data_IF_085897758827
#
_entry.id   IF_085897758827
#
_cell.length_a   1.000
_cell.length_b   1.000
_cell.length_c   1.000
_cell.angle_alpha   90.00
_cell.angle_beta   90.00
_cell.angle_gamma   90.00
#
_symmetry.space_group_name_H-M   'P 1'
#
loop_
_entity.id
_entity.type
_entity.pdbx_description
1 polymer ?
#
# COMPACT_ATOMS: atom_id res chain seq x y z
N UNK A 1 15.75 -15.67 -43.84
CA UNK A 1 14.90 -14.21 -43.32
C UNK A 1 14.19 -14.40 -42.78
N UNK A 2 14.46 -14.21 -41.26
CA UNK A 2 13.79 -13.88 -40.06
C UNK A 2 13.39 -13.06 -39.89
N UNK A 3 11.83 -12.00 -39.90
CA UNK A 3 10.90 -11.04 -39.59
C UNK A 3 10.02 -10.51 -40.60
N UNK A 4 8.29 -10.71 -39.87
CA UNK A 4 8.13 -10.15 -38.48
C UNK A 4 6.68 -10.16 -38.25
N UNK A 5 6.03 -10.95 -37.43
CA UNK A 5 4.55 -11.43 -37.58
C UNK A 5 4.39 -10.10 -36.40
N UNK A 6 3.31 -9.05 -36.89
CA UNK A 6 2.97 -8.06 -36.35
C UNK A 6 1.53 -8.26 -35.14
N UNK A 7 1.77 -8.82 -34.28
CA UNK A 7 0.85 -8.94 -33.03
C UNK A 7 0.71 -7.37 -32.62
N UNK A 8 -0.78 -6.92 -33.40
CA UNK A 8 -1.54 -5.96 -32.87
C UNK A 8 -2.21 -6.11 -31.25
N UNK A 9 -1.81 -5.79 -30.06
CA UNK A 9 -2.69 -5.75 -28.58
C UNK A 9 -3.82 -4.72 -28.86
N UNK A 10 -4.66 -5.17 -28.80
CA UNK A 10 -6.12 -4.61 -28.15
C UNK A 10 -5.79 -4.71 -26.95
N UNK A 11 -5.83 -3.98 -26.21
CA UNK A 11 -6.32 -4.45 -24.56
C UNK A 11 -7.74 -3.52 -24.46
N UNK A 12 -8.82 -4.41 -24.30
CA UNK A 12 -9.17 -3.92 -23.76
C UNK A 12 -8.56 -4.01 -22.31
N UNK A 13 -9.25 -2.84 -21.45
CA UNK A 13 -8.84 -2.81 -20.01
C UNK A 13 -9.94 -3.75 -19.43
N UNK A 14 -9.91 -5.41 -19.28
CA UNK A 14 -11.16 -6.15 -18.85
C UNK A 14 -10.07 -6.23 -16.94
N UNK A 15 -10.51 -5.40 -16.33
CA UNK A 15 -9.93 -5.16 -15.19
C UNK A 15 -11.34 -6.25 -14.50
N UNK A 16 -10.29 -7.56 -14.32
CA UNK A 16 -10.60 -8.97 -13.68
C UNK A 16 -10.43 -8.60 -11.86
N UNK A 17 -10.95 -7.83 -11.30
CA UNK A 17 -11.05 -7.23 -9.95
C UNK A 17 -11.11 -8.09 -9.36
N UNK A 18 -10.23 -8.46 -8.26
CA UNK A 18 -10.19 -9.58 -7.02
C UNK A 18 -11.04 -9.26 -5.74
N UNK A 19 -11.50 -10.31 -5.74
CA UNK A 19 -11.98 -10.32 -4.27
C UNK A 19 -10.61 -10.65 -2.59
N UNK A 20 -10.22 -9.79 -1.86
CA UNK A 20 -9.12 -10.20 -1.40
C UNK A 20 -9.98 -9.90 -0.14
N UNK A 21 -9.51 -10.79 1.20
CA UNK A 21 -9.52 -10.85 2.77
C UNK A 21 -8.49 -10.79 3.16
N UNK A 22 -8.02 -10.03 3.91
CA UNK A 22 -6.42 -10.11 5.17
C UNK A 22 -6.52 -9.76 6.47
N UNK A 23 -6.00 -10.52 7.36
CA UNK A 23 -5.58 -9.99 8.69
C UNK A 23 -4.45 -8.78 8.75
N UNK A 24 -4.32 -7.98 9.07
CA UNK A 24 -3.50 -6.38 9.23
C UNK A 24 -3.33 -6.27 10.75
N UNK A 25 -1.71 -5.87 10.70
CA UNK A 25 -1.78 -5.49 12.23
C UNK A 25 -0.31 -4.44 12.14
N UNK A 26 -0.60 -3.05 12.30
CA UNK A 26 0.07 -2.14 11.93
C UNK A 26 1.39 -1.65 13.12
N UNK A 27 2.55 -2.00 13.14
CA UNK A 27 3.70 -2.29 14.06
C UNK A 27 4.27 -1.01 14.22
N UNK A 28 4.00 -0.03 12.51
CA UNK A 28 5.24 0.87 12.98
C UNK A 28 5.13 1.58 11.73
N UNK A 29 4.51 2.69 11.89
CA UNK A 29 5.35 3.75 10.29
C UNK A 29 5.73 4.88 10.84
N UNK A 30 7.04 5.32 10.90
CA UNK A 30 8.25 6.13 10.90
C UNK A 30 8.23 6.94 9.65
N UNK A 31 8.43 8.36 9.94
CA UNK A 31 9.24 8.93 8.96
C UNK A 31 10.39 9.69 8.87
N UNK A 32 11.67 10.17 8.17
CA UNK A 32 12.90 10.39 7.91
C UNK A 32 12.84 11.54 7.43
N UNK A 33 13.35 13.01 8.24
CA UNK A 33 13.94 14.15 6.84
C UNK A 33 15.71 13.59 6.14
N UNK A 34 15.68 13.31 5.10
CA UNK A 34 17.28 13.16 4.83
C UNK A 34 17.42 11.30 5.35
N UNK A 35 18.77 11.26 5.19
CA UNK A 35 19.44 9.88 4.68
C UNK A 35 19.59 9.33 5.72
N UNK A 36 18.79 8.32 5.73
CA UNK A 36 19.25 6.24 6.84
C UNK A 36 19.79 5.30 5.72
N UNK A 37 20.46 5.57 5.07
CA UNK A 37 21.46 4.62 4.34
C UNK A 37 22.03 3.56 5.06
N UNK A 38 21.82 2.55 5.83
CA UNK A 38 22.39 1.38 6.94
C UNK A 38 22.31 0.18 6.20
N UNK A 39 23.56 0.48 4.85
CA UNK A 39 23.85 -0.85 4.62
C UNK A 39 24.28 -1.83 5.49
N UNK A 40 24.05 -2.85 5.61
CA UNK A 40 24.07 -4.22 6.71
C UNK A 40 25.84 -4.92 6.14
N UNK A 41 26.65 -4.82 7.14
CA UNK A 41 27.42 -5.92 6.94
C UNK A 41 28.80 -6.08 6.02
N UNK A 42 29.55 -5.17 6.34
CA UNK A 42 31.51 -5.07 6.25
C UNK A 42 31.72 -3.80 6.99
N UNK A 43 32.47 -3.73 7.73
CA UNK A 43 33.64 -2.70 8.13
C UNK A 43 34.46 -2.53 7.04
N UNK A 44 34.47 -1.05 6.36
CA UNK A 44 36.16 -0.98 6.19
C UNK A 44 36.01 0.59 6.60
N UNK A 45 37.39 1.10 6.92
CA UNK A 45 37.60 2.19 7.20
C UNK A 45 37.25 3.78 6.82
N UNK A 46 37.22 4.40 7.59
CA UNK A 46 37.13 5.90 7.78
C UNK A 46 37.02 6.76 6.06
N UNK A 47 36.28 6.84 5.31
CA UNK A 47 36.18 7.99 4.19
C UNK A 47 35.07 9.17 5.01
N UNK A 48 34.99 9.93 5.90
CA UNK A 48 34.18 10.82 5.97
C UNK A 48 34.68 11.93 4.71
N UNK A 49 33.86 12.11 4.09
CA UNK A 49 33.61 13.88 3.03
C UNK A 49 32.03 13.82 2.26
N UNK A 50 30.83 13.29 3.35
CA UNK A 50 29.75 13.81 2.13
C UNK A 50 29.22 15.09 3.53
N UNK A 51 29.03 16.03 2.42
CA UNK A 51 29.50 17.30 3.49
C UNK A 51 28.14 17.61 4.20
N UNK A 52 28.27 17.01 5.50
CA UNK A 52 27.99 18.16 6.98
C UNK A 52 25.92 17.99 7.03
N UNK A 53 25.34 17.85 6.53
CA UNK A 53 24.10 17.35 7.10
C UNK A 53 24.15 16.95 8.40
N UNK A 54 23.68 17.35 9.20
CA UNK A 54 23.17 16.75 10.40
C UNK A 54 21.94 14.98 10.05
N UNK A 55 22.52 14.00 10.26
CA UNK A 55 21.56 13.23 10.31
C UNK A 55 20.58 13.68 11.49
N UNK A 56 19.17 13.56 10.77
CA UNK A 56 18.05 13.87 11.62
C UNK A 56 17.28 12.41 11.82
N UNK A 57 17.04 12.12 13.47
CA UNK A 57 16.65 10.59 13.51
C UNK A 57 15.64 10.72 13.19
N UNK A 58 15.10 8.97 12.64
CA UNK A 58 13.52 9.15 12.31
C UNK A 58 12.26 9.56 13.61
N UNK A 59 11.13 9.89 13.03
CA UNK A 59 10.20 9.95 14.00
C UNK A 59 9.15 9.40 13.37
N UNK A 60 8.69 8.43 14.59
CA UNK A 60 7.60 7.34 14.49
C UNK A 60 6.71 8.40 14.38
N UNK A 61 5.66 8.33 13.35
CA UNK A 61 4.59 8.77 13.06
C UNK A 61 2.99 7.89 13.68
N UNK A 62 3.14 6.93 13.46
CA UNK A 62 2.42 5.94 14.01
C UNK A 62 2.78 4.75 14.52
N UNK A 63 1.99 3.98 14.80
CA UNK A 63 2.08 2.81 15.75
C UNK A 63 0.68 2.16 16.27
N UNK A 64 0.33 1.24 15.86
CA UNK A 64 -0.70 0.01 16.43
C UNK A 64 -0.96 -0.89 16.27
N UNK A 65 -1.19 -2.08 18.01
CA UNK A 65 -1.33 -3.89 17.55
C UNK A 65 -2.76 -3.81 17.64
N UNK A 66 -3.62 -2.84 17.24
CA UNK A 66 -5.08 -2.78 17.11
C UNK A 66 -5.75 -3.48 18.40
N UNK A 67 -4.72 -3.58 19.70
CA UNK A 67 -4.90 -3.82 21.10
C UNK A 67 -6.26 -3.17 22.06
N UNK A 68 -6.22 -2.97 23.03
CA UNK A 68 -7.42 -2.52 24.03
C UNK A 68 -6.90 -0.75 23.73
N UNK A 69 -8.43 -0.21 23.61
CA UNK A 69 -8.72 0.88 23.21
C UNK A 69 -8.86 1.54 21.95
N UNK A 70 -8.78 0.46 20.88
CA UNK A 70 -8.72 0.87 19.24
C UNK A 70 -10.66 0.03 19.04
N UNK A 71 -10.85 0.76 18.26
CA UNK A 71 -12.36 0.50 17.63
C UNK A 71 -12.62 0.66 16.56
N UNK A 72 -13.38 0.21 15.89
CA UNK A 72 -13.60 0.73 14.56
C UNK A 72 -15.36 0.62 14.32
N UNK A 73 -15.53 1.98 13.85
CA UNK A 73 -17.16 2.61 13.71
C UNK A 73 -17.73 1.64 12.47
N UNK A 74 -18.98 1.56 12.71
CA UNK A 74 -19.96 1.02 11.64
C UNK A 74 -19.57 2.10 10.50
N UNK A 75 -20.00 1.56 9.11
CA UNK A 75 -20.10 1.84 7.96
C UNK A 75 -20.78 2.94 7.84
N UNK A 76 -20.53 4.31 6.84
CA UNK A 76 -21.91 4.98 6.81
C UNK A 76 -21.28 6.13 5.52
N UNK A 77 -22.33 6.91 4.90
CA UNK A 77 -22.08 7.56 3.72
C UNK A 77 -22.73 9.05 3.99
N UNK A 78 -21.56 9.58 3.18
CA UNK A 78 -22.15 11.02 3.61
C UNK A 78 -23.11 11.61 2.28
N UNK A 79 -23.90 10.96 2.19
CA UNK A 79 -25.59 11.36 1.52
C UNK A 79 -25.33 11.42 0.11
N UNK A 80 -24.99 10.05 -0.69
CA UNK A 80 -24.59 9.97 -1.86
C UNK A 80 -23.56 10.01 -2.39
N UNK A 81 -22.41 8.80 -3.03
CA UNK A 81 -21.36 8.48 -3.02
C UNK A 81 -20.79 7.11 -2.13
N UNK A 82 -19.42 6.94 -2.19
CA UNK A 82 -19.00 5.85 -1.56
C UNK A 82 -19.13 5.75 0.17
N UNK A 83 -18.85 4.75 0.63
CA UNK A 83 -19.39 4.06 2.26
C UNK A 83 -17.93 4.34 2.68
N UNK A 84 -17.77 4.79 3.69
CA UNK A 84 -16.32 5.30 4.63
C UNK A 84 -16.94 4.83 6.23
N UNK A 85 -15.61 4.09 6.66
CA UNK A 85 -15.31 3.88 7.65
C UNK A 85 -14.07 4.00 8.42
N UNK A 86 -14.62 4.22 9.80
CA UNK A 86 -13.41 5.19 10.69
C UNK A 86 -12.65 3.78 11.42
N UNK A 87 -11.86 3.71 11.92
CA UNK A 87 -11.00 3.82 12.84
C UNK A 87 -10.53 4.44 13.96
N UNK A 88 -10.90 4.34 15.19
CA UNK A 88 -10.74 5.61 16.30
C UNK A 88 -10.06 5.20 17.30
N UNK A 89 -9.46 5.88 18.24
CA UNK A 89 -9.00 5.37 19.85
C UNK A 89 -7.88 5.43 19.55
N UNK A 90 -6.63 4.48 20.84
CA UNK A 90 -5.44 4.54 20.79
C UNK A 90 -5.10 2.91 21.44
N UNK A 91 -3.97 2.30 21.11
CA UNK A 91 -4.13 1.36 21.74
C UNK A 91 -1.93 1.72 22.59
N UNK A 92 -1.13 2.56 22.00
CA UNK A 92 -0.27 3.00 22.15
C UNK A 92 -0.38 4.29 22.87
N UNK A 93 0.83 4.71 23.86
CA UNK A 93 0.79 5.63 24.32
C UNK A 93 1.43 6.45 23.08
N UNK A 94 0.73 8.05 22.71
CA UNK A 94 1.19 9.27 21.88
C UNK A 94 1.00 8.59 20.47
N UNK A 95 0.07 7.59 19.90
CA UNK A 95 -0.43 7.46 19.01
C UNK A 95 -1.54 6.59 19.19
N UNK A 96 -2.68 7.81 17.73
CA UNK A 96 -3.90 7.49 18.02
C UNK A 96 -4.58 7.13 16.59
N UNK A 97 -5.73 6.47 16.32
CA UNK A 97 -6.53 6.59 15.12
C UNK A 97 -7.01 7.44 15.04
N UNK A 98 -7.30 8.26 13.92
CA UNK A 98 -6.91 8.28 12.42
C UNK A 98 -5.58 8.53 12.39
N UNK A 99 -4.94 6.94 11.81
CA UNK A 99 -3.26 7.53 11.38
C UNK A 99 -3.00 8.75 10.56
N UNK A 100 -1.67 9.21 11.25
CA UNK A 100 -1.79 10.97 10.39
C UNK A 100 -0.46 10.71 9.75
N UNK A 101 -0.39 10.55 8.44
CA UNK A 101 0.99 10.53 7.87
C UNK A 101 1.06 11.84 6.65
N UNK A 102 2.02 12.89 6.88
CA UNK A 102 2.24 14.21 6.43
C UNK A 102 1.38 15.34 6.81
N UNK A 103 0.97 14.93 8.08
CA UNK A 103 0.15 15.82 8.32
C UNK A 103 -1.59 15.56 8.28
N UNK A 104 -2.06 14.65 7.68
CA UNK A 104 -3.14 14.27 7.27
C UNK A 104 -3.62 12.90 7.71
N UNK A 105 -4.88 12.68 8.31
CA UNK A 105 -5.70 11.84 8.92
C UNK A 105 -5.95 10.91 8.00
N UNK A 106 -5.88 9.25 8.13
CA UNK A 106 -6.99 8.32 6.82
C UNK A 106 -8.23 7.94 7.38
N UNK A 107 -8.85 7.74 6.45
CA UNK A 107 -10.11 6.17 7.20
C UNK A 107 -9.85 5.54 5.92
N UNK A 108 -11.10 4.38 6.53
CA UNK A 108 -11.62 2.99 5.05
C UNK A 108 -12.42 3.75 4.23
N UNK A 109 -11.85 3.72 3.16
CA UNK A 109 -12.62 4.02 1.93
C UNK A 109 -13.29 2.86 1.36
N UNK A 110 -14.43 2.63 1.87
CA UNK A 110 -14.95 1.12 1.69
C UNK A 110 -16.28 1.63 0.26
N UNK A 111 -15.17 1.62 -0.88
CA UNK A 111 -16.21 1.95 -2.08
C UNK A 111 -17.23 0.35 -2.49
N UNK A 112 -18.03 1.03 -2.41
CA UNK A 112 -19.73 0.17 -3.05
C UNK A 112 -20.47 1.33 -2.68
N UNK A 113 -21.05 1.12 -3.89
CA UNK A 113 -22.14 2.28 -4.41
C UNK A 113 -23.40 2.23 -2.87
N UNK A 114 -23.55 3.58 -2.52
CA UNK A 114 -23.70 4.26 -1.27
C UNK A 114 -25.66 3.52 -0.76
N UNK A 115 -25.69 3.07 -1.86
CA UNK A 115 -27.53 2.79 -2.04
C UNK A 115 -27.70 1.32 -1.89
N UNK A 116 -26.43 0.66 -1.88
CA UNK A 116 -26.32 -0.78 -2.05
C UNK A 116 -25.67 -1.28 -0.11
N UNK A 117 -26.18 -2.42 0.17
CA UNK A 117 -26.03 -2.86 1.65
C UNK A 117 -24.52 -3.22 1.45
N UNK A 118 -23.41 -2.17 2.01
CA UNK A 118 -22.21 -2.52 2.03
C UNK A 118 -21.68 -3.64 2.63
N UNK A 119 -22.61 -4.51 3.48
CA UNK A 119 -22.01 -5.75 4.37
C UNK A 119 -22.11 -6.97 3.47
N UNK A 120 -23.11 -6.81 2.36
CA UNK A 120 -23.11 -7.61 1.50
C UNK A 120 -21.49 -8.17 0.63
N UNK A 121 -21.20 -7.09 0.36
CA UNK A 121 -19.65 -6.29 -0.32
C UNK A 121 -18.37 -6.61 0.75
N UNK A 122 -18.27 -5.97 1.28
CA UNK A 122 -17.10 -5.77 2.20
C UNK A 122 -17.71 -5.66 3.36
N UNK A 123 -16.52 -6.58 4.33
CA UNK A 123 -17.07 -6.21 5.86
C UNK A 123 -15.39 -6.47 6.48
N UNK A 124 -15.29 -5.04 6.90
CA UNK A 124 -14.45 -5.21 8.25
C UNK A 124 -14.33 -5.33 9.74
N UNK A 125 -13.62 -5.87 10.18
CA UNK A 125 -13.71 -6.18 11.84
C UNK A 125 -12.44 -5.99 12.97
N UNK A 126 -12.55 -5.38 14.14
CA UNK A 126 -11.22 -5.85 14.71
C UNK A 126 -11.43 -7.22 15.61
N UNK A 127 -10.92 -8.47 15.06
CA UNK A 127 -10.77 -9.62 16.03
C UNK A 127 -9.80 -9.92 16.73
N UNK A 128 -9.81 -11.00 17.57
CA UNK A 128 -8.94 -11.69 18.15
C UNK A 128 -8.90 -12.86 17.39
N UNK A 129 -7.49 -12.80 17.06
CA UNK A 129 -6.75 -14.33 16.11
C UNK A 129 -5.51 -14.47 16.66
N UNK A 130 -5.32 -16.02 16.07
CA UNK A 130 -3.53 -16.16 16.42
C UNK A 130 -2.29 -15.13 15.60
N UNK A 131 -1.56 -14.34 16.62
CA UNK A 131 -0.94 -14.13 15.92
C UNK A 131 0.45 -14.04 15.03
N UNK A 132 1.52 -13.13 14.65
CA UNK A 132 2.70 -13.73 14.21
C UNK A 132 3.08 -14.98 15.46
N UNK A 133 3.47 -14.40 16.13
CA UNK A 133 4.18 -14.79 17.42
C UNK A 133 3.62 -16.17 18.19
N UNK A 134 2.36 -16.50 17.38
CA UNK A 134 1.69 -17.78 18.06
C UNK A 134 0.71 -17.56 19.31
N UNK A 135 0.96 -16.13 19.73
CA UNK A 135 0.38 -15.90 20.45
C UNK A 135 -1.36 -15.09 20.14
N UNK A 136 -2.47 -15.09 21.27
CA UNK A 136 -3.53 -14.21 20.75
C UNK A 136 -3.31 -12.94 20.40
N UNK A 137 -3.34 -12.13 19.75
CA UNK A 137 -3.88 -10.72 19.16
C UNK A 137 -5.06 -10.55 18.53
N UNK A 138 -5.10 -9.02 18.92
CA UNK A 138 -6.05 -8.32 17.94
C UNK A 138 -5.92 -7.87 16.44
N UNK A 139 -6.77 -7.88 15.67
CA UNK A 139 -6.03 -7.44 14.17
C UNK A 139 -7.06 -7.08 13.37
N UNK A 140 -7.15 -6.27 12.58
CA UNK A 140 -7.87 -5.39 11.55
C UNK A 140 -7.34 -6.93 10.36
N UNK A 141 -8.76 -7.33 10.33
CA UNK A 141 -9.65 -8.39 9.18
C UNK A 141 -10.45 -7.64 8.28
N UNK A 142 -10.22 -7.27 6.93
CA UNK A 142 -11.01 -6.70 5.88
C UNK A 142 -11.45 -8.21 5.07
N UNK A 143 -12.16 -7.88 4.78
CA UNK A 143 -13.24 -8.69 3.72
C UNK A 143 -14.29 -8.94 2.82
N UNK A 144 -13.38 -8.90 1.49
CA UNK A 144 -14.25 -8.74 0.17
C UNK A 144 -15.13 -10.15 0.22
N UNK A 145 -16.34 -9.97 0.71
CA UNK A 145 -17.54 -10.92 0.07
C UNK A 145 -17.32 -11.47 -1.32
N UNK A 146 -18.05 -10.37 -2.39
CA UNK A 146 -18.10 -10.56 -4.15
C UNK A 146 -17.72 -9.15 -3.98
N UNK A 147 -17.74 -8.10 -5.31
CA UNK A 147 -18.00 -7.39 -6.30
C UNK A 147 -19.39 -6.88 -5.72
N UNK A 148 -19.93 -5.79 -5.80
CA UNK A 148 -20.77 -5.05 -6.30
C UNK A 148 -20.55 -4.49 -7.94
N UNK A 149 -18.95 -3.77 -7.77
CA UNK A 149 -18.68 -3.12 -8.80
C UNK A 149 -17.39 -3.35 -9.29
N UNK A 150 -16.78 -2.75 -10.44
CA UNK A 150 -15.25 -3.14 -10.81
C UNK A 150 -14.42 -2.92 -10.02
N UNK A 151 -15.08 -1.51 -9.31
CA UNK A 151 -14.09 -0.59 -8.72
C UNK A 151 -14.20 -0.95 -7.04
N UNK A 152 -15.07 -2.06 -6.60
CA UNK A 152 -15.12 -2.38 -5.28
C UNK A 152 -13.78 -2.66 -4.61
N UNK A 153 -13.51 -1.97 -3.67
CA UNK A 153 -12.67 -1.90 -2.45
C UNK A 153 -12.73 -1.07 -1.41
N UNK A 154 -11.68 -1.74 -0.80
CA UNK A 154 -11.17 -1.42 1.04
C UNK A 154 -10.19 -0.53 1.19
N UNK A 155 -9.53 0.53 0.78
CA UNK A 155 -8.26 1.01 1.23
C UNK A 155 -8.34 2.03 2.58
N UNK A 156 -7.34 1.54 3.06
CA UNK A 156 -7.36 2.61 4.22
C UNK A 156 -6.63 3.81 3.46
N UNK A 157 -7.32 5.02 3.36
CA UNK A 157 -6.75 5.84 2.04
C UNK A 157 -6.39 7.05 3.69
N UNK A 158 -5.32 7.76 3.27
CA UNK A 158 -4.55 9.18 3.87
C UNK A 158 -4.97 9.91 2.94
N UNK A 159 -5.88 11.03 2.71
CA UNK A 159 -5.64 11.90 1.86
C UNK A 159 -5.78 13.36 2.39
N UNK A 160 -4.95 14.35 1.73
CA UNK A 160 -5.13 15.90 2.42
C UNK A 160 -6.76 16.41 1.15
N UNK A 161 -7.69 16.58 1.60
CA UNK A 161 -8.88 16.62 1.53
C UNK A 161 -9.31 18.35 1.99
N UNK A 162 -9.34 19.15 0.94
CA UNK A 162 -9.43 20.71 1.57
C UNK A 162 -11.24 20.50 1.97
N UNK A 163 -11.76 21.84 2.66
CA UNK A 163 -13.20 22.08 3.05
C UNK A 163 -14.27 22.08 1.81
N UNK A 164 -13.90 21.69 0.91
CA UNK A 164 -14.48 21.47 -0.67
C UNK A 164 -14.53 20.03 -0.97
N UNK A 165 -13.77 19.18 -0.41
CA UNK A 165 -13.63 17.88 -0.73
C UNK A 165 -12.60 17.91 -2.00
N UNK A 166 -11.76 18.63 -1.90
CA UNK A 166 -10.90 18.25 -3.09
C UNK A 166 -9.49 17.88 -2.72
N UNK A 167 -8.94 17.37 -3.53
CA UNK A 167 -7.95 16.49 -2.77
C UNK A 167 -6.45 17.35 -3.20
N UNK A 168 -6.03 17.70 -2.74
CA UNK A 168 -4.64 18.63 -2.04
C UNK A 168 -3.34 17.69 -2.48
N UNK A 169 -2.43 17.98 -2.45
CA UNK A 169 -0.98 17.67 -2.51
C UNK A 169 -0.87 17.04 -0.85
N UNK A 170 0.02 16.05 -0.37
CA UNK A 170 0.58 15.09 0.92
C UNK A 170 1.70 16.32 1.26
N UNK A 171 1.51 17.03 2.60
CA UNK A 171 3.20 17.58 2.60
C UNK A 171 4.53 16.26 2.77
N UNK A 172 4.43 15.74 1.67
CA UNK A 172 5.30 14.98 1.48
C UNK A 172 6.65 15.21 1.15
N UNK A 173 7.23 15.59 2.43
CA UNK A 173 8.67 16.65 2.64
C UNK A 173 9.76 15.61 3.22
N UNK A 174 9.47 13.98 3.39
CA UNK A 174 10.41 13.10 4.04
C UNK A 174 10.54 11.78 3.81
N UNK A 175 11.35 10.52 3.86
CA UNK A 175 11.26 9.53 3.43
C UNK A 175 10.65 9.18 4.52
N UNK A 176 9.73 7.74 4.24
CA UNK A 176 8.80 7.12 4.47
C UNK A 176 9.09 5.73 4.91
N UNK A 177 8.91 5.50 5.97
CA UNK A 177 9.38 3.81 6.83
C UNK A 177 7.90 2.87 6.87
N UNK A 178 7.68 2.30 6.66
CA UNK A 178 6.13 1.03 6.76
C UNK A 178 6.45 0.19 7.16
N UNK A 179 5.88 -0.23 8.40
CA UNK A 179 6.21 -1.59 8.65
C UNK A 179 5.26 -2.68 9.39
N UNK A 180 4.67 -3.63 8.72
CA UNK A 180 3.37 -3.92 9.82
C UNK A 180 3.12 -5.84 9.04
N UNK A 181 2.92 -6.40 9.72
CA UNK A 181 2.31 -8.00 9.51
C UNK A 181 0.99 -7.88 9.00
N UNK A 182 1.02 -8.42 8.61
CA UNK A 182 0.02 -9.41 6.94
C UNK A 182 0.01 -10.91 7.31
N UNK A 183 -1.60 -11.18 6.83
CA UNK A 183 -1.72 -12.28 6.29
C UNK A 183 -2.80 -12.47 5.69
N UNK A 184 -2.61 -13.41 4.45
CA UNK A 184 -3.46 -13.24 3.00
C UNK A 184 -4.32 -15.02 3.58
N UNK A 185 -5.51 -14.50 2.76
CA UNK A 185 -6.26 -15.84 2.81
C UNK A 185 -5.38 -17.14 2.09
N UNK A 186 -6.09 -18.45 2.70
CA UNK A 186 -5.09 -19.55 1.96
C UNK A 186 -5.37 -19.89 0.65
N UNK A 187 -6.55 -18.98 0.20
CA UNK A 187 -7.26 -19.05 -0.97
C UNK A 187 -7.49 -17.75 -2.26
N UNK A 188 -5.89 -17.46 -1.76
CA UNK A 188 -5.52 -16.06 -2.48
C UNK A 188 -5.69 -16.34 -3.94
N UNK A 189 -4.78 -17.73 -4.33
CA UNK A 189 -4.38 -17.21 -5.55
C UNK A 189 -6.28 -18.18 -6.53
N UNK A 190 -6.67 -18.30 -5.93
CA UNK A 190 -8.22 -18.54 -6.40
C UNK A 190 -9.05 -17.70 -6.48
N UNK A 191 -8.58 -16.94 -5.65
CA UNK A 191 -9.64 -15.27 -5.68
C UNK A 191 -9.09 -14.67 -6.50
N UNK A 192 -7.61 -14.26 -6.84
CA UNK A 192 -6.98 -13.46 -7.86
C UNK A 192 -7.61 -14.10 -8.75
N UNK A 193 -7.80 -15.34 -9.86
CA UNK A 193 -8.00 -16.37 -10.34
C UNK A 193 -6.94 -16.01 -11.38
N UNK A 194 -7.12 -16.13 -12.51
CA UNK A 194 -5.60 -16.42 -14.03
C UNK A 194 -5.88 -15.23 -14.39
N UNK A 195 -4.59 -14.99 -14.64
CA UNK A 195 -3.50 -13.43 -15.43
C UNK A 195 -4.70 -12.12 -14.75
N UNK A 196 -3.90 -12.39 -12.76
CA UNK A 196 -4.65 -11.74 -12.23
C UNK A 196 -3.87 -10.87 -11.35
N UNK A 197 -4.65 -9.89 -10.64
CA UNK A 197 -3.48 -9.25 -9.87
C UNK A 197 -4.19 -8.82 -8.49
N UNK A 198 -3.90 -8.27 -7.55
CA UNK A 198 -4.47 -7.83 -5.98
C UNK A 198 -3.18 -6.31 -5.29
N UNK A 199 -3.69 -5.38 -5.66
CA UNK A 199 -2.83 -4.91 -4.97
C UNK A 199 -3.32 -4.11 -3.44
N UNK A 200 -2.25 -4.52 -3.06
CA UNK A 200 -2.48 -3.78 -1.42
C UNK A 200 -1.43 -2.94 -0.56
N UNK A 201 -0.90 -1.88 -1.22
CA UNK A 201 -0.29 -0.65 -1.08
C UNK A 201 -0.13 0.28 -2.41
N UNK A 202 -0.37 1.47 -2.00
CA UNK A 202 -0.63 2.48 -3.36
C UNK A 202 -0.25 4.04 -2.72
N UNK A 203 0.38 4.39 -3.43
CA UNK A 203 0.79 6.09 -3.64
C UNK A 203 0.32 6.87 -4.69
N UNK A 204 -0.79 7.88 -4.91
CA UNK A 204 -0.88 8.32 -6.05
C UNK A 204 -0.80 9.64 -5.93
N UNK A 205 -0.69 10.46 -7.00
CA UNK A 205 -0.14 11.78 -7.32
C UNK A 205 -1.92 12.65 -7.92
N UNK A 206 -2.17 13.95 -7.32
CA UNK A 206 -3.51 14.26 -8.22
C UNK A 206 -3.49 14.35 -9.63
N UNK A 207 -4.62 14.35 -10.52
CA UNK A 207 -4.37 13.80 -11.99
C UNK A 207 -4.27 12.78 -12.44
N UNK A 208 -4.07 11.66 -11.80
CA UNK A 208 -3.69 10.24 -12.05
C UNK A 208 -2.46 10.20 -13.16
N UNK A 209 -1.51 11.29 -12.50
CA UNK A 209 0.05 11.39 -13.69
C UNK A 209 0.76 10.24 -13.36
N UNK A 210 1.08 9.83 -11.97
CA UNK A 210 1.86 8.85 -11.25
C UNK A 210 1.13 8.32 -10.09
N UNK A 211 1.60 7.39 -10.28
CA UNK A 211 1.43 6.09 -9.16
C UNK A 211 2.49 5.13 -8.54
N UNK A 212 2.56 5.10 -7.59
CA UNK A 212 3.60 3.90 -7.52
C UNK A 212 2.40 3.15 -6.62
N UNK A 213 2.11 1.75 -7.20
CA UNK A 213 1.44 0.52 -6.94
C UNK A 213 2.38 -0.95 -6.50
N UNK A 214 1.87 -1.18 -5.37
CA UNK A 214 2.47 -2.95 -4.69
C UNK A 214 1.72 -3.84 -5.47
N UNK A 215 1.52 -5.16 -5.50
CA UNK A 215 1.18 -6.13 -5.70
C UNK A 215 1.14 -7.47 -5.70
N UNK A 216 0.06 -7.94 -5.86
CA UNK A 216 0.56 -9.24 -6.01
C UNK A 216 0.24 -9.99 -7.09
N UNK A 217 1.08 -10.64 -7.87
CA UNK A 217 0.22 -11.11 -9.22
C UNK A 217 0.02 -12.45 -9.55
N UNK A 218 -0.15 -13.09 -10.35
CA UNK A 218 -1.06 -14.13 -10.89
C UNK A 218 -0.89 -14.20 -12.62
N UNK A 219 0.14 -15.35 -12.77
CA UNK A 219 -0.07 -15.57 -14.41
C UNK A 219 -1.24 -16.71 -14.71
N UNK A 220 -1.65 -16.49 -15.73
CA UNK A 220 -2.45 -17.57 -16.47
C UNK A 220 -2.69 -18.87 -15.19
N UNK A 221 -1.74 -19.50 -15.11
CA UNK A 221 -1.78 -20.86 -14.34
C UNK A 221 -0.42 -20.50 -13.31
N UNK A 222 0.42 -19.94 -13.23
CA UNK A 222 1.34 -19.52 -12.46
C UNK A 222 1.28 -19.19 -10.78
N UNK A 223 2.22 -19.58 -9.89
CA UNK A 223 2.75 -18.96 -8.75
C UNK A 223 1.88 -17.80 -8.26
N UNK A 224 1.81 -17.30 -7.77
CA UNK A 224 1.78 -16.08 -6.77
C UNK A 224 2.96 -15.58 -6.76
N UNK A 225 3.10 -13.90 -7.09
CA UNK A 225 4.58 -13.10 -7.18
C UNK A 225 4.46 -11.90 -6.59
N UNK A 226 5.09 -11.09 -6.08
CA UNK A 226 5.26 -9.77 -5.73
C UNK A 226 5.38 -8.86 -6.72
N UNK A 227 5.13 -7.62 -7.18
CA UNK A 227 5.04 -6.81 -8.14
C UNK A 227 5.61 -5.75 -7.88
N UNK A 228 5.78 -4.70 -8.53
CA UNK A 228 5.71 -2.91 -7.96
C UNK A 228 6.04 -2.36 -9.43
N UNK A 229 4.83 -1.62 -9.62
CA UNK A 229 5.18 -0.61 -10.29
C UNK A 229 5.04 1.06 -9.92
N UNK A 230 5.60 1.79 -10.99
CA UNK A 230 5.44 3.44 -11.06
C UNK A 230 4.72 3.13 -12.56
N UNK A 231 3.41 4.04 -12.72
CA UNK A 231 2.74 4.19 -13.86
C UNK A 231 1.82 5.48 -13.66
N UNK A 232 1.44 6.32 -14.68
CA UNK A 232 0.79 7.07 -14.89
C UNK A 232 -0.84 6.25 -14.83
N UNK A 233 -1.65 6.85 -13.59
CA UNK A 233 -2.64 5.95 -13.66
C UNK A 233 -3.53 5.82 -14.81
N UNK A 234 -4.31 4.86 -15.23
CA UNK A 234 -5.05 5.37 -17.04
C UNK A 234 -6.30 5.91 -16.92
N UNK A 235 -6.79 6.14 -15.90
CA UNK A 235 -8.31 6.74 -16.02
C UNK A 235 -8.05 8.31 -16.80
N UNK A 236 -7.29 8.89 -16.81
CA UNK A 236 -7.28 9.92 -17.60
C UNK A 236 -6.50 10.22 -18.46
N UNK A 237 -5.44 9.75 -18.44
CA UNK A 237 -4.24 9.46 -19.78
C UNK A 237 -4.41 8.52 -21.07
N UNK A 238 -4.52 9.40 -22.51
CA UNK A 238 -4.65 8.69 -23.38
C UNK A 238 -3.49 7.63 -23.81
N UNK A 239 -2.24 7.06 -22.91
CA UNK A 239 -1.51 5.94 -23.11
C UNK A 239 -1.16 5.75 -21.83
N UNK A 240 -0.98 4.71 -21.48
CA UNK A 240 -0.42 4.29 -20.08
C UNK A 240 0.89 3.96 -20.10
N UNK A 241 1.56 4.36 -19.72
CA UNK A 241 3.18 4.29 -19.26
C UNK A 241 3.67 3.77 -18.05
N UNK A 242 4.36 2.62 -18.45
CA UNK A 242 5.23 2.26 -16.85
C UNK A 242 6.37 2.81 -16.83
N UNK A 243 6.63 3.67 -15.96
CA UNK A 243 7.83 4.17 -15.81
C UNK A 243 8.89 3.50 -15.36
N UNK A 244 8.68 2.27 -14.75
CA UNK A 244 9.44 1.22 -14.02
C UNK A 244 8.72 0.23 -13.05
N UNK A 245 9.10 -0.72 -13.13
CA UNK A 245 8.58 -1.95 -12.75
C UNK A 245 9.92 -2.85 -12.09
N UNK A 246 9.35 -3.87 -10.79
CA UNK A 246 10.08 -5.06 -10.62
C UNK A 246 9.32 -5.74 -9.77
N UNK A 247 9.88 -7.34 -10.39
CA UNK A 247 9.07 -8.24 -10.08
C UNK A 247 9.99 -8.92 -9.13
N UNK A 248 9.35 -9.78 -7.99
CA UNK A 248 10.28 -10.72 -7.25
C UNK A 248 9.25 -12.04 -7.10
N UNK A 249 9.72 -13.26 -8.05
CA UNK A 249 9.84 -14.75 -7.64
C UNK A 249 10.14 -15.51 -7.27
N UNK A 250 11.46 -15.02 -6.52
CA UNK A 250 12.20 -15.77 -5.62
C UNK A 250 11.55 -15.77 -4.39
N UNK A 251 11.12 -15.06 -3.57
CA UNK A 251 10.39 -14.67 -2.13
C UNK A 251 9.06 -15.76 -2.37
N UNK A 252 8.53 -16.29 -2.29
CA UNK A 252 7.35 -16.95 -2.61
C UNK A 252 5.76 -16.05 -1.81
N UNK A 253 4.57 -15.80 -2.24
CA UNK A 253 3.66 -15.18 -1.34
C UNK A 253 2.96 -15.86 -0.41
N UNK A 254 3.36 -15.59 1.17
CA UNK A 254 3.13 -16.31 1.95
C UNK A 254 0.88 -16.14 2.40
N UNK A 255 0.40 -17.50 1.88
CA UNK A 255 -0.82 -17.48 1.88
C UNK A 255 -1.36 -18.05 3.48
N UNK A 256 -2.47 -17.99 4.02
CA UNK A 256 -2.59 -18.58 5.28
C UNK A 256 -1.71 -18.15 6.94
N UNK A 257 -0.67 -17.93 6.47
CA UNK A 257 0.64 -17.23 7.49
C UNK A 257 0.93 -16.07 7.75
N UNK A 258 1.15 -15.07 8.53
CA UNK A 258 1.15 -14.20 8.73
C UNK A 258 3.08 -14.15 8.40
N UNK A 259 3.05 -12.64 8.06
CA UNK A 259 4.38 -12.04 7.62
C UNK A 259 4.70 -10.85 7.54
N UNK A 260 5.93 -10.26 7.90
CA UNK A 260 5.93 -9.32 8.10
C UNK A 260 6.46 -7.89 6.67
N UNK A 261 5.91 -7.15 6.66
CA UNK A 261 6.25 -6.23 5.30
C UNK A 261 6.77 -5.10 5.75
N UNK A 262 8.01 -4.90 4.93
CA UNK A 262 8.76 -3.26 4.84
C UNK A 262 8.87 -2.94 3.92
N UNK A 263 8.23 -1.72 4.04
CA UNK A 263 9.31 -0.95 2.41
C UNK A 263 9.11 0.75 3.09
N UNK A 264 10.45 0.97 2.30
CA UNK A 264 11.10 2.25 2.65
C UNK A 264 10.78 3.07 0.64
N UNK A 265 10.55 4.36 1.04
CA UNK A 265 10.10 5.27 0.00
C UNK A 265 11.22 6.72 0.61
N UNK A 266 11.95 6.56 -0.04
CA UNK A 266 12.84 8.12 -0.70
C UNK A 266 12.41 8.65 -2.07
N UNK A 267 11.39 9.39 -2.07
CA UNK A 267 10.63 10.31 -3.31
C UNK A 267 11.64 11.32 -3.72
N UNK A 268 11.76 11.42 -5.43
CA UNK A 268 12.84 11.95 -5.89
C UNK A 268 12.46 11.88 -7.45
N UNK A 269 12.74 13.02 -7.90
CA UNK A 269 12.60 12.92 -9.45
C UNK A 269 14.06 12.66 -9.97
N UNK A 270 15.15 13.21 -9.72
CA UNK A 270 16.36 12.54 -9.31
C UNK A 270 16.93 11.41 -9.23
N UNK A 271 18.42 11.05 -9.55
CA UNK A 271 18.69 9.87 -9.38
C UNK A 271 18.83 9.50 -8.36
N UNK A 272 18.91 9.69 -6.80
CA UNK A 272 18.75 9.64 -5.77
C UNK A 272 17.49 8.80 -4.98
N UNK A 273 16.41 9.12 -5.47
CA UNK A 273 14.95 8.28 -5.46
C UNK A 273 15.36 6.98 -5.37
N UNK A 274 14.58 6.22 -3.99
CA UNK A 274 14.51 4.88 -3.79
C UNK A 274 13.61 4.36 -3.44
N UNK A 275 12.77 3.28 -3.83
CA UNK A 275 11.97 2.00 -3.08
C UNK A 275 12.34 1.04 -2.47
N UNK A 276 12.54 0.68 -1.33
CA UNK A 276 13.12 -0.56 -1.04
C UNK A 276 11.70 -1.44 -0.42
N UNK A 277 11.42 -2.51 -1.16
CA UNK A 277 10.02 -3.39 -0.01
C UNK A 277 11.19 -4.81 0.15
N UNK A 278 10.47 -5.35 1.44
CA UNK A 278 11.01 -6.56 1.84
C UNK A 278 9.81 -7.27 2.51
N UNK A 279 9.59 -8.81 2.68
CA UNK A 279 9.05 -9.58 2.91
C UNK A 279 9.66 -10.59 3.99
N UNK A 280 9.21 -10.62 4.94
CA UNK A 280 10.54 -11.68 6.04
C UNK A 280 11.78 -11.07 5.78
N UNK A 281 11.77 -10.05 5.89
CA UNK A 281 13.52 -9.59 5.66
C UNK A 281 14.26 -9.66 4.20
N UNK A 282 13.35 -10.22 3.66
CA UNK A 282 14.21 -10.65 2.04
C UNK A 282 13.37 -9.20 1.42
N UNK A 283 14.32 -8.92 0.69
CA UNK A 283 14.13 -7.98 -0.55
C UNK A 283 13.33 -8.50 -1.60
N UNK A 284 12.63 -8.14 -2.09
CA UNK A 284 11.57 -8.39 -2.90
C UNK A 284 11.28 -7.38 -4.41
N UNK A 285 12.09 -5.72 -4.13
CA UNK A 285 12.26 -4.73 -4.93
C UNK A 285 13.23 -3.93 -4.10
N UNK A 286 14.30 -2.97 -4.97
CA UNK A 286 15.48 -2.29 -4.62
C UNK A 286 15.24 -1.14 -5.91
N UNK A 287 14.40 -0.59 -6.15
CA UNK A 287 14.26 0.24 -7.16
C UNK A 287 15.39 1.42 -7.20
N UNK A 288 16.16 2.33 -7.89
CA UNK A 288 17.10 3.41 -7.69
C UNK A 288 16.93 4.21 -8.62
N UNK A 289 16.53 5.39 -8.51
CA UNK A 289 16.34 6.47 -9.51
C UNK A 289 15.01 7.10 -9.72
N UNK A 290 14.46 7.94 -10.47
CA UNK A 290 12.97 8.33 -10.75
C UNK A 290 12.43 7.71 -10.23
N UNK A 291 11.45 8.59 -9.22
CA UNK A 291 9.88 7.81 -8.74
C UNK A 291 9.13 9.07 -8.46
N UNK A 292 9.74 10.16 -8.81
CA UNK A 292 8.66 11.41 -8.58
C UNK A 292 8.72 12.09 -10.12
N UNK A 293 7.67 11.86 -10.43
CA UNK A 293 7.63 12.65 -11.95
C UNK A 293 7.40 14.67 -11.78
N UNK A 294 6.10 14.72 -11.39
CA UNK A 294 5.53 16.23 -11.70
C UNK A 294 4.52 16.86 -10.08
N UNK A 295 4.17 15.52 -9.39
CA UNK A 295 3.64 16.21 -8.59
C UNK A 295 3.22 15.67 -7.09
N UNK A 296 3.26 15.82 -6.27
CA UNK A 296 3.33 15.24 -4.80
C UNK A 296 2.06 14.25 -4.73
N UNK A 297 2.49 13.56 -4.14
CA UNK A 297 1.56 12.47 -3.58
C UNK A 297 -0.11 13.25 -2.88
N UNK A 298 -1.22 12.99 -3.49
CA UNK A 298 -2.67 13.46 -3.30
C UNK A 298 -3.64 12.69 -1.87
N UNK A 299 -3.16 11.24 -2.13
CA UNK A 299 -3.62 10.11 -1.74
C UNK A 299 -2.40 8.88 -1.56
N UNK A 300 -2.42 8.10 -0.28
CA UNK A 300 -1.88 7.57 0.03
C UNK A 300 -2.38 5.78 0.96
N UNK A 301 -2.54 5.29 0.26
CA UNK A 301 -2.80 3.83 1.25
C UNK A 301 -2.31 2.84 1.24
N UNK A 302 -1.61 3.05 2.47
CA UNK A 302 -0.74 1.46 3.23
C UNK A 302 -1.31 0.77 3.30
N UNK A 303 -2.22 -0.17 2.80
CA UNK A 303 -3.06 -0.90 3.12
C UNK A 303 -4.35 -1.42 2.50
N UNK A 304 -5.19 -2.33 2.01
CA UNK A 304 -6.60 -2.52 1.60
C UNK A 304 -6.91 -3.59 1.22
#
# INVERSE_FOLDING_TARGET
>A
MKKMMLRLWTFSVLSIGVVAGGFIRVDTVQATEGPVVSESGHRPAAHDNLGGRPIRKPSLLFKSGFENGVVLQEPFTQGGGDWEQHIVGSDVPGYAWPMRVWGYPGHLQVLVDGSLDVGKYLENRIETTVGHDGQLTRALHMVQHQKAEEWTQDPYIIVNEDQNGNNGDLAENSDLYISYWMKYPVDLAARIGSDGWFAFMEWKTCCNEDRIALYVYRDFEGPLYWYVQNDNETDDTPSHVIYWDEESRTVPVPVGDWFHVEVFLHRSAGQDGRLVWAIDGQTVADHRGPNMHTHLFNRFMPFR
#
